data_IF_631236822064
#
_entry.id   IF_631236822064
#
_cell.length_a   1.000
_cell.length_b   1.000
_cell.length_c   1.000
_cell.angle_alpha   90.00
_cell.angle_beta   90.00
_cell.angle_gamma   90.00
#
_symmetry.space_group_name_H-M   'P 1'
#
loop_
_entity.id
_entity.type
_entity.pdbx_description
1 polymer ?
#
# COMPACT_ATOMS: atom_id res chain seq x y z
N UNK A 1 5.66 -22.24 29.39
CA UNK A 1 5.44 -21.95 28.22
C UNK A 1 5.22 -20.68 28.03
N UNK A 2 5.70 -19.82 28.17
CA UNK A 2 6.23 -18.13 27.79
C UNK A 2 5.94 -18.12 26.52
N UNK A 3 5.01 -17.37 25.87
CA UNK A 3 4.67 -17.17 24.66
C UNK A 3 5.25 -15.39 24.60
N UNK A 4 6.58 -15.29 23.69
CA UNK A 4 7.07 -14.03 23.83
C UNK A 4 6.05 -13.80 22.64
N UNK A 5 5.74 -12.65 23.79
CA UNK A 5 4.80 -11.45 22.55
C UNK A 5 5.16 -10.85 21.66
N UNK A 6 6.85 -10.57 21.55
CA UNK A 6 7.55 -9.88 21.10
C UNK A 6 7.60 -9.58 19.44
N UNK A 7 7.53 -11.12 19.06
CA UNK A 7 7.14 -11.88 17.66
C UNK A 7 5.91 -11.20 17.29
N UNK A 8 5.10 -11.06 17.86
CA UNK A 8 3.54 -10.54 17.61
C UNK A 8 3.41 -8.93 17.84
N UNK A 9 4.18 -8.32 18.26
CA UNK A 9 3.67 -6.87 18.51
C UNK A 9 4.13 -5.99 17.24
N UNK A 10 3.89 -6.54 15.80
CA UNK A 10 4.09 -5.90 14.53
C UNK A 10 3.46 -7.33 13.71
N UNK A 11 2.30 -7.18 13.38
CA UNK A 11 1.80 -8.30 12.80
C UNK A 11 2.06 -7.98 11.40
N UNK A 12 1.86 -8.43 9.91
CA UNK A 12 2.14 -8.07 9.00
C UNK A 12 0.28 -7.61 8.64
N UNK A 13 0.47 -6.18 8.00
CA UNK A 13 -1.00 -5.59 8.17
C UNK A 13 -0.79 -5.45 6.06
N UNK A 14 -1.89 -6.21 5.60
CA UNK A 14 -2.03 -6.06 4.47
C UNK A 14 -3.05 -5.11 3.79
N UNK A 15 -3.01 -4.16 3.04
CA UNK A 15 -4.25 -3.00 2.64
C UNK A 15 -4.31 -3.19 1.38
N UNK A 16 -5.39 -3.79 1.18
CA UNK A 16 -5.95 -4.30 -0.15
C UNK A 16 -7.04 -3.19 -0.51
N UNK A 17 -6.58 -2.26 -1.73
CA UNK A 17 -7.03 -1.11 -2.89
C UNK A 17 -7.73 -1.50 -4.08
N UNK A 18 -9.11 -2.14 -3.71
CA UNK A 18 -9.68 -1.99 -5.21
C UNK A 18 -10.28 -0.49 -5.56
N UNK A 19 -9.84 -0.51 -7.20
CA UNK A 19 -10.10 0.33 -7.68
C UNK A 19 -10.10 0.18 -9.30
N UNK A 20 -11.13 1.04 -9.53
CA UNK A 20 -11.51 1.39 -11.22
C UNK A 20 -11.97 2.79 -11.44
N UNK A 21 -11.15 3.55 -12.23
CA UNK A 21 -11.29 4.94 -12.80
C UNK A 21 -10.97 5.98 -11.49
N UNK A 22 -10.27 6.10 -10.74
CA UNK A 22 -9.95 6.77 -9.66
C UNK A 22 -8.58 7.37 -9.75
N UNK A 23 -7.50 7.10 -10.53
CA UNK A 23 -6.82 7.97 -10.15
C UNK A 23 -6.40 8.76 -8.96
N UNK A 24 -7.63 9.71 -8.76
CA UNK A 24 -7.27 10.64 -7.80
C UNK A 24 -7.46 10.26 -6.22
N UNK A 25 -8.06 9.82 -6.06
CA UNK A 25 -8.70 8.95 -4.63
C UNK A 25 -7.53 7.59 -4.58
N UNK A 26 -6.77 6.89 -5.20
CA UNK A 26 -5.27 6.71 -5.60
C UNK A 26 -4.75 7.00 -4.76
N UNK A 27 -4.40 8.02 -5.66
CA UNK A 27 -3.17 8.93 -5.19
C UNK A 27 -3.03 9.31 -3.49
N UNK A 28 -4.39 10.02 -3.39
CA UNK A 28 -4.77 10.81 -1.64
C UNK A 28 -4.81 9.61 -1.06
N UNK A 29 -4.70 8.27 -1.48
CA UNK A 29 -4.92 7.11 -0.21
C UNK A 29 -3.43 6.62 0.11
N UNK A 30 -2.69 6.55 -1.50
CA UNK A 30 -1.08 6.19 -1.30
C UNK A 30 -0.59 7.02 -0.50
N UNK A 31 -0.53 8.47 -0.91
CA UNK A 31 -0.38 9.63 -0.29
C UNK A 31 -0.08 9.04 1.35
N UNK A 32 -1.40 9.06 2.11
CA UNK A 32 -1.94 8.67 3.16
C UNK A 32 -1.01 7.57 4.08
N UNK A 33 -0.68 6.42 3.27
CA UNK A 33 -0.14 5.30 3.60
C UNK A 33 1.25 5.35 3.30
N UNK A 34 1.89 5.76 3.06
CA UNK A 34 3.27 6.21 2.66
C UNK A 34 3.62 6.79 3.76
N UNK A 35 3.02 8.02 4.50
CA UNK A 35 3.32 8.80 5.53
C UNK A 35 2.88 8.11 6.51
N UNK A 36 2.18 7.25 6.82
CA UNK A 36 2.04 6.09 8.18
C UNK A 36 2.83 5.53 8.82
N UNK A 37 2.63 5.58 10.23
CA UNK A 37 4.03 5.20 11.29
C UNK A 37 4.08 3.48 11.28
N UNK A 38 3.46 3.17 11.17
CA UNK A 38 2.96 1.47 11.02
C UNK A 38 3.46 0.61 9.83
N UNK A 39 5.15 0.14 9.99
CA UNK A 39 6.13 0.22 9.18
C UNK A 39 5.62 -1.84 8.88
N UNK A 40 5.23 -2.47 8.75
CA UNK A 40 4.52 -3.97 8.86
C UNK A 40 3.69 -3.89 7.93
N UNK A 41 3.80 -3.24 6.59
CA UNK A 41 2.29 -3.19 6.04
C UNK A 41 2.86 -3.90 4.73
N UNK A 42 1.95 -4.36 4.25
CA UNK A 42 1.78 -4.63 2.29
C UNK A 42 0.70 -4.04 1.84
N UNK A 43 0.92 -3.37 0.26
CA UNK A 43 -0.17 -2.72 -0.20
C UNK A 43 -0.36 -3.24 -1.17
N UNK A 44 -1.46 -3.54 -1.62
CA UNK A 44 -2.17 -4.57 -2.74
C UNK A 44 -3.04 -3.54 -3.64
N UNK A 45 -2.77 -3.37 -4.82
CA UNK A 45 -3.42 -2.64 -5.81
C UNK A 45 -4.24 -3.21 -6.70
N UNK A 46 -5.52 -3.46 -6.66
CA UNK A 46 -6.28 -4.28 -7.62
C UNK A 46 -6.77 -3.45 -8.61
N UNK A 47 -6.96 -3.08 -9.81
CA UNK A 47 -6.72 -2.03 -11.17
C UNK A 47 -8.47 -3.24 -11.95
N UNK A 48 -9.57 -2.75 -11.57
CA UNK A 48 -9.96 -3.59 -12.60
C UNK A 48 -10.22 -3.05 -13.88
N UNK A 49 -9.04 -3.33 -14.94
CA UNK A 49 -8.72 -2.74 -16.08
C UNK A 49 -9.32 -0.80 -16.53
N UNK A 50 -9.00 -0.69 -15.48
CA UNK A 50 -8.91 1.16 -15.33
C UNK A 50 -8.52 1.99 -16.65
N UNK A 51 -9.53 2.94 -17.12
CA UNK A 51 -8.87 3.27 -18.69
C UNK A 51 -8.22 4.80 -18.20
N UNK A 52 -8.46 5.24 -17.04
CA UNK A 52 -7.78 6.39 -16.61
C UNK A 52 -6.21 6.06 -16.23
N UNK A 53 -5.58 7.10 -15.16
CA UNK A 53 -4.26 7.37 -15.06
C UNK A 53 -3.80 6.22 -14.00
N UNK A 54 -4.48 5.45 -13.50
CA UNK A 54 -4.69 4.66 -12.13
C UNK A 54 -3.40 3.89 -12.24
N UNK A 55 -3.42 3.46 -13.58
CA UNK A 55 -2.08 2.28 -13.30
C UNK A 55 -0.97 3.31 -13.02
N UNK A 56 -0.71 4.21 -13.82
CA UNK A 56 0.78 4.89 -13.67
C UNK A 56 0.81 5.47 -12.50
N UNK A 57 -0.53 5.80 -11.78
CA UNK A 57 0.18 6.32 -10.31
C UNK A 57 0.42 4.74 -9.19
N UNK A 58 -0.10 3.68 -9.38
CA UNK A 58 0.12 2.88 -8.71
C UNK A 58 1.88 2.43 -9.31
N UNK A 59 2.11 2.29 -10.32
CA UNK A 59 3.79 2.27 -11.08
C UNK A 59 4.81 3.57 -10.33
N UNK A 60 4.08 4.65 -9.96
CA UNK A 60 4.71 5.71 -9.31
C UNK A 60 5.21 5.47 -8.45
N UNK A 61 4.07 4.94 -7.51
CA UNK A 61 4.52 4.69 -5.68
C UNK A 61 5.03 3.28 -5.84
N UNK A 62 5.20 2.59 -6.22
CA UNK A 62 6.11 1.04 -6.65
C UNK A 62 7.12 1.72 -6.47
N UNK A 63 7.87 2.60 -7.68
CA UNK A 63 8.86 2.93 -7.80
C UNK A 63 9.55 3.62 -6.52
N UNK A 64 9.07 4.78 -5.78
CA UNK A 64 8.92 5.51 -4.89
C UNK A 64 9.40 5.06 -3.59
N UNK A 65 8.64 3.93 -3.04
CA UNK A 65 8.96 2.72 -2.22
C UNK A 65 10.23 2.04 -2.35
N UNK A 66 9.82 1.07 -3.59
CA UNK A 66 11.13 0.66 -3.60
C UNK A 66 12.71 0.88 -4.21
N UNK A 67 12.61 2.29 -4.48
CA UNK A 67 14.13 2.87 -4.88
C UNK A 67 14.76 3.69 -3.37
N UNK A 68 14.16 3.05 -2.09
CA UNK A 68 14.79 3.67 -0.88
C UNK A 68 15.06 2.17 -0.26
N UNK A 69 14.71 1.02 -0.74
CA UNK A 69 15.91 -0.18 -0.45
C UNK A 69 17.12 -0.05 -1.18
#
# INVERSE_FOLDING_TARGET
MVIDRTLYNQPLVSICIPTYNNARCLRESLDAIVNETYSNREIIVSGNASTDDTKEIADEYVKKVWSKI
#
